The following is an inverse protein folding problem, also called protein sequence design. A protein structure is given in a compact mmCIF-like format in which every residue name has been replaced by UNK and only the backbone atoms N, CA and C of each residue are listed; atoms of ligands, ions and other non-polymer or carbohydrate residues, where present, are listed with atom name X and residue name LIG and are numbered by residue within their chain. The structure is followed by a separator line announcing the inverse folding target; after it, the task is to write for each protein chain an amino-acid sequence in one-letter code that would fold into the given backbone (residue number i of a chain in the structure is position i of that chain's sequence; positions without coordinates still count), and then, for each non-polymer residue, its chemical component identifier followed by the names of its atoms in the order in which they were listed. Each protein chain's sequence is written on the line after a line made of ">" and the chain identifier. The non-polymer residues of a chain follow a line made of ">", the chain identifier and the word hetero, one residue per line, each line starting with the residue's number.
data_IF_163526488196
#
_entry.id   IF_163526488196
#
_cell.length_a   1.000
_cell.length_b   1.000
_cell.length_c   1.000
_cell.angle_alpha   90.00
_cell.angle_beta   90.00
_cell.angle_gamma   90.00
#
_symmetry.space_group_name_H-M   'P 1'
#
loop_
_entity.id
_entity.type
_entity.pdbx_description
1 polymer ?
#
# COMPACT_ATOMS: atom_id res chain seq x y z
N UNK A 1 -2.62 -4.13 -12.23
CA UNK A 1 -2.46 -3.74 -11.25
C UNK A 1 -3.38 -3.21 -9.94
N UNK A 2 -3.53 -3.42 -8.70
CA UNK A 2 -4.09 -3.04 -7.49
C UNK A 2 -3.30 -2.58 -6.78
N UNK A 3 -3.82 -1.27 -6.08
CA UNK A 3 -2.75 -0.69 -5.11
C UNK A 3 -3.44 -0.69 -3.84
N UNK A 4 -3.25 -1.20 -2.50
CA UNK A 4 -3.79 -0.48 -1.45
C UNK A 4 -2.93 0.36 -0.46
N UNK A 5 -3.48 1.71 -0.46
CA UNK A 5 -3.09 2.59 0.17
C UNK A 5 -3.53 2.53 1.71
N UNK A 6 -3.15 2.34 2.70
CA UNK A 6 -3.26 3.37 4.20
C UNK A 6 -2.62 4.01 4.76
N UNK A 7 -3.83 5.05 5.01
CA UNK A 7 -3.13 5.89 5.76
C UNK A 7 -3.49 6.30 7.23
N UNK A 8 -3.15 6.30 8.26
CA UNK A 8 -3.55 6.69 9.39
C UNK A 8 -2.29 7.16 10.46
N UNK A 9 -3.10 8.18 11.74
CA UNK A 9 -2.66 8.74 12.84
C UNK A 9 -1.92 7.59 14.21
N UNK A 10 -1.06 7.98 14.17
CA UNK A 10 -0.33 6.94 15.30
C UNK A 10 -0.89 7.91 16.96
N UNK A 11 -2.33 7.93 17.00
CA UNK A 11 -2.53 8.30 18.18
C UNK A 11 -3.35 7.51 19.10
N UNK A 12 -2.85 7.43 20.57
CA UNK A 12 -2.83 6.25 21.15
C UNK A 12 -0.94 5.62 21.03
N UNK A 13 -0.53 5.35 20.47
CA UNK A 13 0.54 4.53 20.08
C UNK A 13 1.79 5.39 19.61
N UNK A 14 3.42 5.05 19.74
CA UNK A 14 4.14 5.63 19.11
C UNK A 14 4.24 5.36 17.84
N UNK A 15 4.53 6.73 17.12
CA UNK A 15 5.00 6.12 15.57
C UNK A 15 5.64 5.01 15.41
N UNK A 16 7.06 5.09 15.89
CA UNK A 16 7.85 4.35 15.28
C UNK A 16 7.36 2.56 15.75
N UNK A 17 6.64 2.45 16.82
CA UNK A 17 6.12 0.94 17.27
C UNK A 17 5.44 0.50 15.97
N UNK A 18 4.40 2.09 15.67
CA UNK A 18 3.40 1.12 14.90
C UNK A 18 3.96 1.01 13.47
N UNK A 19 4.78 1.54 13.18
CA UNK A 19 6.22 1.82 11.72
C UNK A 19 6.66 0.62 12.18
N UNK A 20 7.16 -0.10 13.13
CA UNK A 20 8.03 -1.34 12.83
C UNK A 20 7.28 -2.81 12.59
N UNK A 21 5.91 -2.45 13.73
CA UNK A 21 5.16 -3.44 13.74
C UNK A 21 4.49 -3.39 11.95
N UNK A 22 4.52 -2.64 10.78
CA UNK A 22 4.25 -2.43 9.79
C UNK A 22 5.39 -3.84 9.05
N UNK A 23 6.80 -2.95 9.48
CA UNK A 23 8.14 -3.39 9.12
C UNK A 23 8.39 -5.06 9.26
N UNK A 24 7.70 -5.43 10.53
CA UNK A 24 7.87 -7.10 10.52
C UNK A 24 6.37 -7.63 9.77
N UNK A 25 5.51 -7.15 8.97
CA UNK A 25 4.60 -7.86 8.44
C UNK A 25 5.07 -7.81 6.77
N UNK A 26 5.32 -6.50 6.28
CA UNK A 26 6.39 -6.26 5.64
C UNK A 26 6.92 -7.58 4.65
N UNK A 27 8.00 -7.74 5.81
CA UNK A 27 9.20 -8.96 5.13
C UNK A 27 8.48 -10.58 4.36
N UNK A 28 7.19 -10.52 5.15
CA UNK A 28 6.60 -11.80 4.41
C UNK A 28 5.57 -11.25 2.93
N UNK A 29 4.86 -10.53 3.76
CA UNK A 29 4.01 -9.76 2.66
C UNK A 29 4.72 -9.57 1.05
N UNK A 30 5.88 -9.14 0.72
CA UNK A 30 6.90 -9.35 0.03
C UNK A 30 7.24 -10.91 -1.13
N UNK A 31 6.96 -11.95 0.02
CA UNK A 31 7.56 -12.86 -0.35
C UNK A 31 5.64 -13.55 -0.87
N UNK A 32 4.43 -13.09 -1.07
CA UNK A 32 3.65 -13.62 -1.39
C UNK A 32 3.38 -13.53 -2.93
N UNK A 33 2.98 -14.45 -3.59
CA UNK A 33 3.14 -14.60 -5.16
C UNK A 33 1.89 -13.21 -5.54
N UNK A 34 2.26 -12.54 -6.42
CA UNK A 34 1.67 -11.65 -6.91
C UNK A 34 2.19 -10.48 -6.07
N UNK A 35 2.83 -9.85 -5.25
CA UNK A 35 2.60 -9.16 -4.63
C UNK A 35 4.02 -8.35 -5.07
N UNK A 36 3.69 -7.49 -6.15
CA UNK A 36 4.84 -6.36 -6.33
C UNK A 36 5.54 -5.27 -5.55
N UNK A 37 5.08 -5.34 -4.85
CA UNK A 37 5.72 -4.23 -3.73
C UNK A 37 5.05 -3.74 -2.19
N UNK A 38 5.88 -3.64 -1.19
CA UNK A 38 5.05 -3.59 0.17
C UNK A 38 6.06 -2.71 0.85
N UNK A 39 5.89 -1.33 0.99
CA UNK A 39 6.08 -0.31 2.05
C UNK A 39 5.60 0.35 3.30
N UNK A 40 6.45 0.60 4.24
CA UNK A 40 5.61 1.92 5.23
C UNK A 40 6.58 3.05 5.39
N UNK A 41 6.54 3.56 5.72
CA UNK A 41 6.38 5.01 6.18
C UNK A 41 6.16 6.29 7.21
N UNK A 42 6.63 7.00 7.12
CA UNK A 42 5.96 8.27 8.49
C UNK A 42 6.38 9.38 7.70
N UNK A 43 5.52 10.23 8.53
CA UNK A 43 5.50 11.86 8.36
C UNK A 43 5.66 12.68 9.95
N UNK A 44 6.67 13.46 9.84
CA UNK A 44 6.47 14.77 11.49
C UNK A 44 5.36 14.72 11.80
N UNK A 45 3.86 14.80 11.37
CA UNK A 45 2.99 14.54 12.46
C UNK A 45 2.66 13.57 12.86
N UNK A 46 3.13 12.54 12.89
CA UNK A 46 2.69 11.40 13.25
C UNK A 46 1.89 10.27 12.37
N UNK A 47 1.36 10.78 10.71
CA UNK A 47 0.76 9.59 10.08
C UNK A 47 1.70 9.05 9.58
N UNK A 48 1.26 7.68 9.21
CA UNK A 48 1.92 6.65 9.16
C UNK A 48 1.37 5.98 7.95
N UNK A 49 1.76 6.23 6.23
CA UNK A 49 1.35 5.55 5.59
C UNK A 49 2.13 4.02 5.11
N UNK A 50 1.08 3.23 4.70
CA UNK A 50 1.10 1.27 4.21
C UNK A 50 0.84 1.39 2.95
N UNK A 51 1.88 0.76 2.28
CA UNK A 51 1.16 0.52 0.44
C UNK A 51 1.67 -1.10 0.40
N UNK A 52 0.28 -1.73 -0.51
CA UNK A 52 0.58 -2.84 -1.04
C UNK A 52 0.32 -2.65 -2.43
N UNK A 53 0.98 -3.05 -3.04
CA UNK A 53 0.77 -3.45 -4.46
C UNK A 53 0.47 -4.89 -4.77
N UNK A 54 -0.65 -5.05 -5.86
CA UNK A 54 -0.62 -6.33 -6.31
C UNK A 54 -0.40 -6.75 -7.98
N UNK A 55 -0.26 -7.54 -8.35
CA UNK A 55 0.00 -7.79 -9.70
C UNK A 55 -1.76 -7.86 -10.36
N UNK A 56 -2.87 -8.79 -9.94
CA UNK A 56 -3.80 -8.44 -10.52
C UNK A 56 -4.75 -8.49 -9.08
N UNK A 57 -6.28 -7.91 -9.83
CA UNK A 57 -7.09 -7.89 -8.60
C UNK A 57 -7.31 -9.78 -8.05
N UNK A 58 -7.33 -10.63 -8.62
CA UNK A 58 -7.52 -12.08 -8.02
C UNK A 58 -6.35 -11.83 -7.07
N UNK A 59 -4.79 -11.63 -7.12
CA UNK A 59 -4.05 -11.04 -5.65
C UNK A 59 -4.30 -10.74 -4.82
N UNK A 60 -5.08 -9.69 -5.14
CA UNK A 60 -5.46 -8.75 -3.78
C UNK A 60 -6.66 -9.35 -3.12
N UNK A 61 -7.32 -9.95 -3.54
CA UNK A 61 -9.05 -10.55 -3.26
C UNK A 61 -8.29 -11.99 -2.42
N UNK A 62 -7.11 -12.58 -2.57
CA UNK A 62 -6.51 -13.88 -1.99
C UNK A 62 -5.82 -13.31 -0.99
N UNK A 63 -5.35 -12.37 -0.87
CA UNK A 63 -4.42 -11.18 0.05
C UNK A 63 -5.63 -11.16 1.15
N UNK A 64 -6.68 -10.51 0.67
CA UNK A 64 -7.58 -9.69 1.68
C UNK A 64 -8.38 -10.74 2.79
N UNK A 65 -8.78 -12.19 2.05
CA UNK A 65 -9.32 -13.13 2.49
C UNK A 65 -8.41 -13.86 3.02
N UNK A 66 -6.91 -13.92 3.27
CA UNK A 66 -5.89 -14.47 3.82
C UNK A 66 -6.00 -14.22 5.54
N UNK A 67 -5.79 -15.30 6.32
CA UNK A 67 -5.65 -15.51 7.69
C UNK A 67 -3.92 -14.40 8.00
N UNK A 68 -3.19 -14.02 6.97
CA UNK A 68 -2.15 -12.98 7.23
C UNK A 68 -2.82 -11.69 7.07
N UNK A 69 -3.74 -11.33 6.81
CA UNK A 69 -4.27 -10.13 6.06
C UNK A 69 -4.90 -9.24 7.68
N UNK A 70 -5.27 -10.28 8.64
CA UNK A 70 -5.82 -9.88 9.87
C UNK A 70 -4.84 -9.29 10.87
N UNK A 71 -3.40 -9.66 10.48
CA UNK A 71 -2.65 -8.64 11.25
C UNK A 71 -2.66 -7.64 11.10
N UNK A 72 -2.67 -6.74 9.57
CA UNK A 72 -2.79 -5.49 9.08
C UNK A 72 -3.98 -5.08 9.54
N UNK A 73 -5.03 -5.79 9.56
CA UNK A 73 -6.68 -5.42 10.23
C UNK A 73 -6.43 -4.83 11.68
N UNK A 74 -5.62 -5.71 12.22
CA UNK A 74 -5.11 -5.69 13.77
C UNK A 74 -4.33 -4.20 14.04
N UNK A 75 -3.44 -3.98 13.32
CA UNK A 75 -2.34 -2.97 13.11
C UNK A 75 -4.11 -1.51 13.03
N UNK A 76 -4.38 -2.02 12.05
CA UNK A 76 -5.85 -0.47 11.39
C UNK A 76 -6.71 -0.31 13.08
N UNK A 77 -7.12 -1.77 13.40
CA UNK A 77 -7.71 -1.25 15.00
C UNK A 77 -7.08 -0.66 16.26
N UNK A 78 -5.81 -0.61 16.22
CA UNK A 78 -4.99 -0.40 17.51
C UNK A 78 -4.64 1.27 17.39
N UNK A 79 -5.58 1.80 16.13
CA UNK A 79 -5.42 3.40 16.55
C UNK A 79 -6.86 3.99 17.00
N UNK A 80 -6.57 5.37 18.06
CA UNK A 80 -7.78 5.37 18.21
C UNK A 80 -8.35 6.31 17.01
N UNK A 81 -7.99 7.53 16.07
CA UNK A 81 -8.24 8.03 14.94
C UNK A 81 -9.29 6.45 13.37
N UNK A 82 -10.24 7.01 12.48
CA UNK A 82 -10.44 6.11 12.16
C UNK A 82 -9.11 5.91 10.10
N UNK A 83 -8.63 5.31 10.24
CA UNK A 83 -8.02 5.05 9.14
C UNK A 83 -8.73 4.99 7.71
N UNK A 84 -7.71 5.76 7.09
CA UNK A 84 -8.29 5.71 5.73
C UNK A 84 -7.55 4.94 4.68
N UNK A 85 -8.52 3.91 4.16
CA UNK A 85 -8.04 2.89 3.65
C UNK A 85 -8.43 3.20 2.09
N UNK A 86 -7.91 2.85 1.15
CA UNK A 86 -8.15 2.67 -0.45
C UNK A 86 -7.76 1.78 -1.33
N UNK A 87 -8.40 1.52 -2.09
CA UNK A 87 -8.18 0.30 -3.31
C UNK A 87 -8.13 1.02 -4.46
N UNK A 88 -6.96 0.98 -5.24
CA UNK A 88 -6.74 1.52 -6.49
C UNK A 88 -6.70 0.49 -7.73
N UNK A 89 -7.59 0.52 -8.43
CA UNK A 89 -7.26 -0.70 -9.58
C UNK A 89 -6.87 0.50 -10.79
N UNK A 90 -6.20 -0.44 -10.95
CA UNK A 90 -5.02 0.34 -12.35
C UNK A 90 -5.32 -0.51 -13.17
N UNK A 91 -6.20 0.07 -14.35
CA UNK A 91 -6.19 -1.05 -15.99
C UNK A 91 -5.07 -0.12 -16.80
N UNK A 92 -4.18 0.72 -16.60
CA UNK A 92 -3.15 1.02 -17.49
C UNK A 92 -2.09 1.94 -17.51
N UNK A 93 -0.94 0.98 -17.22
CA UNK A 93 0.66 2.29 -16.38
C UNK A 93 1.53 2.15 -17.76
N UNK A 94 2.00 3.72 -17.97
CA UNK A 94 2.88 3.85 -19.03
C UNK A 94 4.11 4.37 -18.38
N UNK A 95 4.71 4.32 -19.19
CA UNK A 95 6.30 4.40 -18.63
C UNK A 95 6.74 6.35 -20.13
N UNK A 96 8.05 5.85 -19.93
CA UNK A 96 8.73 7.22 -20.78
C UNK A 96 8.07 6.91 -22.05
N UNK A 97 7.91 5.90 -22.65
CA UNK A 97 7.37 5.86 -23.92
C UNK A 97 6.51 6.50 -24.19
N UNK A 98 5.18 6.85 -23.27
CA UNK A 98 4.48 7.98 -22.85
C UNK A 98 4.88 9.39 -23.17
N UNK A 99 5.64 9.55 -22.67
CA UNK A 99 6.17 11.29 -22.99
C UNK A 99 6.49 11.24 -24.30
N UNK A 100 7.25 10.16 -24.69
CA UNK A 100 7.82 10.61 -26.44
C UNK A 100 6.45 10.27 -27.37
N UNK A 101 5.56 9.50 -26.93
CA UNK A 101 4.11 9.17 -28.04
C UNK A 101 3.47 10.61 -27.93
N UNK A 102 3.06 11.37 -26.58
CA UNK A 102 2.57 12.49 -26.65
C UNK A 102 3.77 13.85 -27.58
N UNK A 103 4.81 13.90 -27.13
CA UNK A 103 5.83 14.88 -27.59
C UNK A 103 5.99 14.73 -29.42
N UNK A 104 5.84 13.55 -29.49
CA UNK A 104 5.87 13.14 -30.99
C UNK A 104 4.08 14.15 -31.70
N UNK A 105 3.45 13.62 -31.34
CA UNK A 105 2.20 13.87 -31.20
C UNK A 105 2.17 15.39 -31.43
N UNK A 106 2.35 15.81 -30.52
CA UNK A 106 2.35 17.48 -30.54
C UNK A 106 3.34 18.64 -31.72
N UNK A 107 4.14 17.83 -32.11
CA UNK A 107 5.17 18.26 -33.24
C UNK A 107 5.13 18.19 -34.52
N UNK A 108 3.84 17.46 -34.80
CA UNK A 108 3.26 17.20 -36.16
C UNK A 108 1.85 18.31 -36.09
#
# INVERSE_FOLDING_TARGET
>A
MVRLTVTLRASGRSVQGLVEAFRFLIVSTRLEPGCLGCSVWNEPDSTVHYLEEWSTEDDIRHRVESDRFTSVLALLESVRERPHVQFDFVSNTRGLDYVAEVRHHDTI
#
